data_IF_283399014970
#
_entry.id   IF_283399014970
#
_cell.length_a   1.000
_cell.length_b   1.000
_cell.length_c   1.000
_cell.angle_alpha   90.00
_cell.angle_beta   90.00
_cell.angle_gamma   90.00
#
_symmetry.space_group_name_H-M   'P 1'
#
loop_
_entity.id
_entity.type
_entity.pdbx_description
1 polymer ?
#
# COMPACT_ATOMS: atom_id res chain seq x y z
N UNK A 1 -64.37 15.01 -15.80
CA UNK A 1 -63.52 15.72 -17.01
C UNK A 1 -63.33 17.10 -16.21
N UNK A 2 -62.69 17.80 -15.34
CA UNK A 2 -62.32 18.94 -15.15
C UNK A 2 -61.54 20.00 -16.09
N UNK A 3 -62.23 20.46 -16.68
CA UNK A 3 -61.99 21.65 -17.91
C UNK A 3 -60.73 22.22 -17.40
N UNK A 4 -59.55 22.07 -17.33
CA UNK A 4 -58.27 23.16 -16.97
C UNK A 4 -58.86 24.07 -17.96
N UNK A 5 -58.77 25.86 -17.12
CA UNK A 5 -59.12 26.94 -18.13
C UNK A 5 -57.58 27.57 -18.93
N UNK A 6 -57.49 27.30 -20.27
CA UNK A 6 -56.73 27.63 -20.65
C UNK A 6 -56.20 29.19 -20.50
N UNK A 7 -56.65 29.72 -19.02
CA UNK A 7 -56.05 31.47 -18.99
C UNK A 7 -55.51 31.22 -17.59
N UNK A 8 -55.74 30.05 -16.66
CA UNK A 8 -54.39 29.68 -15.90
C UNK A 8 -53.36 28.70 -16.69
N UNK A 9 -53.15 28.14 -17.61
CA UNK A 9 -52.17 27.69 -18.72
C UNK A 9 -50.95 28.92 -19.42
N UNK A 10 -51.70 29.92 -19.75
CA UNK A 10 -51.31 31.13 -20.28
C UNK A 10 -50.40 32.04 -19.03
N UNK A 11 -51.13 31.90 -17.78
CA UNK A 11 -50.89 32.97 -16.83
C UNK A 11 -49.59 32.29 -15.96
N UNK A 12 -49.24 31.07 -15.97
CA UNK A 12 -48.70 29.98 -15.60
C UNK A 12 -47.71 29.81 -16.14
N UNK A 13 -47.32 29.94 -17.63
CA UNK A 13 -46.43 30.72 -18.84
C UNK A 13 -46.14 31.63 -18.68
N UNK A 14 -46.95 32.75 -18.77
CA UNK A 14 -46.36 34.36 -18.55
C UNK A 14 -45.50 34.45 -17.05
N UNK A 15 -45.96 33.21 -15.99
CA UNK A 15 -45.19 33.88 -14.86
C UNK A 15 -43.67 32.94 -14.78
N UNK A 16 -43.42 31.92 -15.23
CA UNK A 16 -42.54 31.12 -15.81
C UNK A 16 -41.41 31.89 -16.54
N UNK A 17 -41.69 32.60 -17.71
CA UNK A 17 -41.43 33.36 -18.46
C UNK A 17 -40.01 33.98 -18.12
N UNK A 18 -40.02 34.60 -17.05
CA UNK A 18 -38.48 35.53 -16.82
C UNK A 18 -37.81 34.43 -15.96
N UNK A 19 -38.12 33.01 -15.41
CA UNK A 19 -37.54 32.26 -14.84
C UNK A 19 -36.95 31.00 -16.23
N UNK A 20 -37.06 30.83 -17.18
CA UNK A 20 -37.19 30.08 -18.10
C UNK A 20 -35.86 31.00 -19.18
N UNK A 21 -35.98 32.44 -19.18
CA UNK A 21 -35.39 33.46 -19.70
C UNK A 21 -34.14 33.46 -19.26
N UNK A 22 -33.72 33.57 -17.59
CA UNK A 22 -32.78 33.52 -16.93
C UNK A 22 -31.98 32.13 -17.21
N UNK A 23 -32.61 31.10 -17.08
CA UNK A 23 -32.18 29.45 -17.07
C UNK A 23 -31.57 29.51 -18.53
N UNK A 24 -31.88 30.41 -19.53
CA UNK A 24 -31.44 30.38 -21.15
C UNK A 24 -30.45 31.21 -21.57
N UNK A 25 -30.42 32.31 -20.65
CA UNK A 25 -29.41 32.97 -20.12
C UNK A 25 -28.15 32.60 -19.67
N UNK A 26 -28.20 31.90 -18.24
CA UNK A 26 -27.17 30.84 -18.00
C UNK A 26 -26.59 29.68 -18.73
N UNK A 27 -27.47 29.22 -19.27
CA UNK A 27 -27.11 28.06 -20.55
C UNK A 27 -25.83 27.78 -20.65
N UNK A 28 -25.39 29.06 -21.80
CA UNK A 28 -24.12 29.39 -22.30
C UNK A 28 -23.06 29.51 -21.35
N UNK A 29 -23.10 29.51 -20.23
CA UNK A 29 -22.20 29.85 -19.45
C UNK A 29 -22.01 28.43 -18.19
N UNK A 30 -23.01 27.22 -17.95
CA UNK A 30 -22.60 26.31 -17.74
C UNK A 30 -22.30 25.21 -18.55
N UNK A 31 -22.33 25.87 -19.81
CA UNK A 31 -21.61 24.16 -20.91
C UNK A 31 -20.63 24.84 -21.58
N UNK A 32 -19.99 25.69 -21.36
CA UNK A 32 -18.10 25.99 -22.08
C UNK A 32 -17.27 24.76 -21.45
N UNK A 33 -17.75 23.66 -21.87
CA UNK A 33 -17.14 22.43 -22.03
C UNK A 33 -15.24 23.03 -22.12
N UNK A 34 -14.87 23.28 -21.25
CA UNK A 34 -13.53 22.68 -20.86
C UNK A 34 -12.83 22.48 -22.37
N UNK A 35 -12.13 23.35 -23.79
CA UNK A 35 -11.22 22.51 -24.69
C UNK A 35 -10.72 22.04 -24.38
N UNK A 36 -10.53 20.33 -25.04
CA UNK A 36 -9.91 19.18 -25.08
C UNK A 36 -8.69 19.35 -24.56
N UNK A 37 -7.89 18.89 -24.51
CA UNK A 37 -6.07 19.23 -24.03
C UNK A 37 -5.40 18.37 -25.27
N UNK A 38 -6.30 16.85 -25.35
CA UNK A 38 -5.90 15.69 -26.54
C UNK A 38 -6.77 15.66 -27.46
N UNK A 39 -6.31 15.24 -28.35
CA UNK A 39 -7.08 14.78 -29.42
C UNK A 39 -7.73 14.26 -29.26
N UNK A 40 -9.52 13.30 -29.53
CA UNK A 40 -9.80 12.47 -29.50
C UNK A 40 -9.49 11.11 -29.61
N UNK A 41 -8.63 11.07 -31.09
CA UNK A 41 -8.29 9.95 -31.60
C UNK A 41 -6.84 9.42 -30.49
N UNK A 42 -6.32 10.61 -30.19
CA UNK A 42 -4.83 10.37 -29.07
C UNK A 42 -5.34 9.76 -27.93
N UNK A 43 -6.03 10.18 -27.37
CA UNK A 43 -6.94 9.42 -25.60
C UNK A 43 -7.62 8.50 -25.93
N UNK A 44 -8.67 8.12 -27.50
CA UNK A 44 -8.63 6.96 -27.74
C UNK A 44 -7.29 5.55 -27.21
N UNK A 45 -6.37 5.86 -28.08
CA UNK A 45 -5.38 5.22 -28.25
C UNK A 45 -4.98 5.27 -26.89
N UNK A 46 -4.80 5.77 -26.20
CA UNK A 46 -3.95 6.10 -24.69
C UNK A 46 -4.90 4.78 -24.33
N UNK A 47 -6.05 5.12 -24.32
CA UNK A 47 -7.17 4.25 -23.51
C UNK A 47 -7.52 3.03 -23.47
N UNK A 48 -7.37 2.73 -24.99
CA UNK A 48 -7.22 1.22 -25.68
C UNK A 48 -5.67 0.48 -25.17
N UNK A 49 -4.84 1.49 -25.20
CA UNK A 49 -3.30 0.57 -24.97
C UNK A 49 -3.41 0.55 -23.34
N UNK A 50 -3.72 1.24 -22.44
CA UNK A 50 -4.15 0.87 -21.15
C UNK A 50 -4.75 -0.36 -21.03
N UNK A 51 -5.87 -0.55 -21.56
CA UNK A 51 -6.41 -2.24 -21.41
C UNK A 51 -5.46 -3.31 -21.84
N UNK A 52 -5.49 -3.12 -22.96
CA UNK A 52 -4.34 -3.85 -23.31
C UNK A 52 -2.78 -4.28 -22.45
N UNK A 53 -2.48 -3.61 -21.71
CA UNK A 53 -1.43 -3.63 -20.59
C UNK A 53 -1.89 -4.02 -19.62
N UNK A 54 -3.37 -3.98 -19.30
CA UNK A 54 -3.97 -4.24 -18.02
C UNK A 54 -4.66 -5.68 -18.44
N UNK A 55 -5.43 -5.90 -19.67
CA UNK A 55 -5.59 -7.70 -20.06
C UNK A 55 -4.18 -8.46 -19.81
N UNK A 56 -3.33 -7.84 -20.99
CA UNK A 56 -1.71 -8.60 -20.96
C UNK A 56 -1.32 -9.13 -19.26
N UNK A 57 -1.19 -8.11 -18.58
CA UNK A 57 -1.28 -8.34 -16.88
C UNK A 57 -1.50 -9.49 -16.45
N UNK A 58 -3.04 -9.40 -16.29
CA UNK A 58 -4.35 -10.27 -15.50
C UNK A 58 -4.11 -11.09 -16.27
N UNK A 59 -3.75 -11.64 -17.53
CA UNK A 59 -3.62 -13.00 -18.12
C UNK A 59 -2.49 -13.77 -17.93
N UNK A 60 -0.95 -12.80 -17.93
CA UNK A 60 0.38 -13.29 -17.75
C UNK A 60 1.28 -13.59 -16.45
N UNK A 61 0.57 -12.53 -15.81
CA UNK A 61 1.04 -12.42 -14.10
C UNK A 61 1.46 -13.22 -14.03
N UNK A 62 1.10 -14.54 -13.43
CA UNK A 62 1.70 -15.98 -12.78
C UNK A 62 1.55 -16.60 -13.85
N UNK A 63 2.41 -16.48 -15.15
CA UNK A 63 2.96 -17.92 -16.38
C UNK A 63 3.91 -17.06 -16.58
N UNK A 64 4.16 -15.72 -17.57
CA UNK A 64 4.69 -15.25 -18.16
C UNK A 64 4.77 -13.74 -18.23
N UNK A 65 5.69 -13.27 -17.09
CA UNK A 65 5.50 -11.92 -16.57
C UNK A 65 6.14 -11.01 -17.57
N UNK A 66 7.24 -11.82 -18.72
CA UNK A 66 7.90 -11.25 -19.68
C UNK A 66 6.95 -10.48 -21.35
N UNK A 67 5.61 -11.17 -21.22
CA UNK A 67 4.60 -10.99 -22.53
C UNK A 67 3.71 -9.57 -22.08
N UNK A 68 4.21 -8.46 -21.39
CA UNK A 68 3.90 -7.34 -21.18
C UNK A 68 4.67 -6.73 -21.76
N UNK A 69 5.80 -6.78 -22.20
CA UNK A 69 7.08 -5.88 -22.79
C UNK A 69 6.23 -4.89 -24.07
N UNK A 70 5.58 -5.84 -25.28
CA UNK A 70 4.95 -4.88 -26.44
C UNK A 70 4.02 -3.98 -26.03
N UNK A 71 3.29 -4.40 -24.85
CA UNK A 71 1.97 -3.44 -24.22
C UNK A 71 2.53 -2.46 -23.60
N UNK A 72 3.65 -2.19 -22.80
CA UNK A 72 4.23 -1.81 -22.48
C UNK A 72 4.83 -0.77 -23.36
N UNK A 73 5.61 -0.88 -24.11
CA UNK A 73 6.37 0.04 -25.36
C UNK A 73 5.29 0.66 -26.35
N UNK A 74 4.09 0.28 -26.56
CA UNK A 74 3.40 0.67 -27.07
C UNK A 74 2.36 1.95 -26.46
N UNK A 75 1.93 1.55 -25.20
CA UNK A 75 2.15 2.62 -24.18
C UNK A 75 2.46 3.97 -24.15
N UNK A 76 3.95 3.56 -23.62
CA UNK A 76 5.31 4.81 -24.02
C UNK A 76 5.05 5.66 -25.23
N UNK A 77 4.86 4.81 -26.36
CA UNK A 77 4.64 5.79 -27.43
C UNK A 77 3.75 6.71 -27.86
N UNK A 78 2.70 6.25 -27.12
CA UNK A 78 1.36 7.17 -27.11
C UNK A 78 1.88 7.84 -26.26
N UNK A 79 2.48 7.79 -25.11
CA UNK A 79 3.17 9.04 -24.04
C UNK A 79 3.67 10.17 -24.66
N UNK A 80 5.06 9.23 -25.80
CA UNK A 80 5.62 9.98 -26.30
C UNK A 80 5.15 11.47 -27.11
N UNK A 81 4.24 10.48 -27.86
CA UNK A 81 3.21 11.57 -28.90
C UNK A 81 2.28 12.27 -28.04
N UNK A 82 1.66 12.49 -27.08
CA UNK A 82 0.92 12.95 -25.93
C UNK A 82 1.75 14.08 -25.55
N UNK A 83 3.15 14.22 -25.16
CA UNK A 83 4.54 15.02 -24.63
C UNK A 83 3.89 15.41 -23.58
N UNK A 84 3.07 14.96 -22.54
CA UNK A 84 3.30 14.69 -21.11
C UNK A 84 4.08 14.38 -20.52
N UNK A 85 4.71 15.00 -19.79
CA UNK A 85 5.70 14.79 -18.32
C UNK A 85 5.45 14.00 -17.80
N UNK A 86 4.65 13.68 -17.02
CA UNK A 86 4.09 12.10 -16.07
C UNK A 86 3.68 11.52 -16.59
N UNK A 87 2.99 11.54 -17.92
CA UNK A 87 2.54 10.20 -18.55
C UNK A 87 4.25 9.68 -19.14
N UNK A 88 4.79 10.19 -19.68
CA UNK A 88 5.57 10.13 -20.24
C UNK A 88 7.11 9.40 -19.16
N UNK A 89 6.91 10.12 -18.13
CA UNK A 89 7.93 9.16 -16.78
C UNK A 89 7.32 7.64 -16.02
N UNK A 90 5.82 8.06 -16.36
CA UNK A 90 5.29 6.64 -16.12
C UNK A 90 5.59 5.51 -17.30
N UNK A 91 5.67 5.97 -18.09
CA UNK A 91 5.82 5.06 -19.57
C UNK A 91 7.77 4.28 -19.23
N UNK A 92 8.35 5.15 -18.97
CA UNK A 92 9.83 5.28 -19.17
C UNK A 92 9.87 3.96 -17.93
N UNK A 93 9.30 4.50 -16.62
CA UNK A 93 8.89 4.09 -15.45
C UNK A 93 8.53 2.23 -15.82
N UNK A 94 7.67 2.23 -16.45
CA UNK A 94 7.06 0.89 -16.63
C UNK A 94 7.95 -0.02 -17.59
N UNK A 95 8.67 0.57 -18.45
CA UNK A 95 9.50 0.05 -19.73
C UNK A 95 11.19 -0.74 -18.92
N UNK A 96 11.29 0.14 -17.61
CA UNK A 96 12.50 -0.37 -16.87
C UNK A 96 11.64 -1.44 -16.02
N UNK A 97 10.33 -1.96 -15.58
CA UNK A 97 9.76 -3.03 -14.96
C UNK A 97 9.81 -3.96 -15.89
N UNK A 98 9.19 -3.74 -17.09
CA UNK A 98 9.18 -4.82 -18.17
C UNK A 98 11.09 -5.04 -18.40
N UNK A 99 12.09 -4.47 -18.26
CA UNK A 99 13.45 -4.84 -18.29
C UNK A 99 13.88 -5.68 -17.48
N UNK A 100 13.33 -4.92 -16.05
CA UNK A 100 13.38 -6.43 -14.44
C UNK A 100 12.56 -7.46 -15.02
N UNK A 101 11.45 -7.68 -15.42
CA UNK A 101 10.87 -8.83 -15.21
C UNK A 101 11.44 -9.56 -16.73
N UNK A 102 11.98 -9.38 -17.49
CA UNK A 102 13.18 -10.37 -18.15
C UNK A 102 13.85 -10.75 -17.48
N UNK A 103 14.72 -10.16 -16.53
CA UNK A 103 15.90 -10.68 -15.64
C UNK A 103 15.53 -11.40 -14.15
N UNK A 104 14.07 -11.51 -13.66
CA UNK A 104 14.18 -12.29 -12.56
C UNK A 104 12.60 -12.44 -12.40
N UNK A 105 11.62 -13.14 -12.07
CA UNK A 105 10.82 -13.50 -11.58
C UNK A 105 10.30 -12.38 -10.90
N UNK A 106 9.18 -11.63 -10.77
CA UNK A 106 8.64 -10.22 -10.09
C UNK A 106 8.38 -11.08 -8.63
N UNK A 107 8.99 -10.32 -7.46
CA UNK A 107 8.24 -9.66 -6.29
C UNK A 107 7.15 -9.77 -5.85
N UNK A 108 6.52 -9.99 -4.52
CA UNK A 108 4.95 -9.91 -4.19
C UNK A 108 4.82 -8.29 -4.45
N UNK A 109 5.90 -7.17 -3.70
CA UNK A 109 5.70 -5.99 -4.09
C UNK A 109 5.47 -5.31 -5.38
N UNK A 110 6.42 -5.73 -6.56
CA UNK A 110 6.17 -5.39 -7.97
C UNK A 110 4.78 -5.60 -8.24
N UNK A 111 4.53 -6.88 -7.76
CA UNK A 111 3.16 -7.84 -8.84
C UNK A 111 1.91 -6.48 -8.11
N UNK A 112 1.94 -6.24 -6.42
CA UNK A 112 0.88 -5.79 -6.07
C UNK A 112 1.12 -4.17 -7.07
N UNK A 113 2.14 -3.65 -7.04
CA UNK A 113 2.70 -2.10 -7.55
C UNK A 113 1.97 -2.25 -9.21
N UNK A 114 2.41 -3.00 -9.72
CA UNK A 114 1.87 -3.89 -11.31
C UNK A 114 0.50 -3.39 -11.37
N UNK A 115 -0.34 -4.66 -10.42
CA UNK A 115 -1.67 -4.74 -10.76
C UNK A 115 -2.35 -3.68 -10.23
N UNK A 116 -2.02 -2.81 -9.62
CA UNK A 116 -2.40 -1.42 -8.85
C UNK A 116 -2.17 -0.55 -9.90
N UNK A 117 -1.63 -0.67 -10.39
CA UNK A 117 -1.15 0.21 -11.53
C UNK A 117 -2.31 0.07 -12.70
N UNK A 118 -2.16 -0.70 -13.50
CA UNK A 118 -2.71 -1.60 -14.42
C UNK A 118 -4.50 -1.29 -13.95
N UNK A 119 -5.01 -1.05 -13.15
CA UNK A 119 -6.12 -0.81 -12.65
C UNK A 119 -6.22 0.25 -12.81
N UNK A 120 -5.20 1.25 -11.96
CA UNK A 120 -5.47 2.85 -11.93
C UNK A 120 -5.40 3.25 -13.36
N UNK A 121 -4.99 2.62 -14.63
CA UNK A 121 -4.73 3.19 -16.49
C UNK A 121 -6.26 2.96 -16.45
N UNK A 122 -7.34 2.39 -16.16
CA UNK A 122 -8.68 1.56 -16.79
C UNK A 122 -9.74 3.06 -16.39
N UNK A 123 -9.25 4.17 -15.54
CA UNK A 123 -10.14 5.04 -15.24
C UNK A 123 -10.51 6.04 -16.35
N UNK A 124 -12.02 6.33 -15.76
CA UNK A 124 -12.78 6.94 -16.93
C UNK A 124 -11.94 7.95 -17.46
N UNK A 125 -12.21 8.67 -19.08
CA UNK A 125 -11.32 9.91 -18.96
C UNK A 125 -10.32 9.96 -20.14
N UNK A 126 -9.03 9.01 -19.17
CA UNK A 126 -7.68 8.65 -20.21
C UNK A 126 -7.19 9.94 -20.42
N UNK A 127 -6.07 10.36 -20.68
CA UNK A 127 -5.36 11.13 -20.92
C UNK A 127 -6.10 12.62 -20.69
N UNK A 128 -7.16 12.70 -20.96
CA UNK A 128 -8.29 14.27 -20.41
C UNK A 128 -8.74 13.99 -18.55
N UNK A 129 -8.21 12.92 -17.73
CA UNK A 129 -8.84 12.24 -16.20
C UNK A 129 -7.73 13.49 -15.41
N UNK A 130 -8.61 14.80 -14.72
CA UNK A 130 -8.01 16.03 -14.45
C UNK A 130 -6.96 15.18 -13.13
N UNK A 131 -7.41 13.45 -12.94
CA UNK A 131 -6.14 13.10 -11.48
C UNK A 131 -4.75 12.42 -12.33
N UNK A 132 -5.16 12.24 -13.91
CA UNK A 132 -4.20 11.56 -14.48
C UNK A 132 -2.71 11.52 -13.88
N UNK A 133 -2.44 13.22 -14.17
CA UNK A 133 -1.01 13.58 -13.36
C UNK A 133 -0.49 13.30 -12.32
N UNK A 134 -1.71 13.22 -11.32
CA UNK A 134 -1.01 12.97 -9.84
C UNK A 134 -0.86 11.16 -9.54
N UNK A 135 -1.92 10.72 -10.48
CA UNK A 135 -1.79 9.34 -10.15
C UNK A 135 -0.44 8.42 -10.83
N UNK A 136 -0.10 9.36 -12.17
CA UNK A 136 1.25 8.82 -12.84
C UNK A 136 2.38 9.28 -11.82
N UNK A 137 2.11 10.18 -11.18
CA UNK A 137 3.87 10.23 -10.29
C UNK A 137 3.64 8.90 -9.20
N UNK A 138 2.40 8.94 -8.97
CA UNK A 138 2.17 8.23 -7.66
C UNK A 138 2.71 6.44 -7.56
N UNK A 139 2.04 6.31 -9.04
CA UNK A 139 2.92 4.86 -9.71
C UNK A 139 3.69 4.97 -9.97
N UNK A 140 4.65 5.79 -10.57
CA UNK A 140 6.16 5.60 -11.46
C UNK A 140 6.60 5.74 -9.90
N UNK A 141 6.55 6.74 -8.83
CA UNK A 141 7.22 6.32 -7.30
C UNK A 141 7.17 4.96 -6.74
N UNK A 142 5.91 4.39 -6.88
CA UNK A 142 5.59 3.23 -6.13
C UNK A 142 6.14 2.02 -6.66
N UNK A 143 6.35 2.22 -8.09
CA UNK A 143 7.10 1.00 -8.96
C UNK A 143 8.27 1.49 -8.94
N UNK A 144 8.95 1.93 -9.05
CA UNK A 144 10.20 2.39 -9.06
C UNK A 144 11.07 1.93 -7.68
N UNK A 145 9.94 2.06 -6.82
CA UNK A 145 10.54 1.51 -5.10
C UNK A 145 10.22 0.36 -4.82
N UNK A 146 9.25 -0.49 -5.56
CA UNK A 146 8.88 -2.09 -5.50
C UNK A 146 10.25 -2.70 -6.28
N UNK A 147 10.85 -1.99 -7.32
CA UNK A 147 12.24 -2.69 -8.32
C UNK A 147 13.15 -2.48 -7.22
N UNK A 148 13.45 -1.89 -6.07
CA UNK A 148 14.82 -1.98 -5.65
C UNK A 148 14.95 -3.32 -4.48
N UNK A 149 15.73 -3.97 -4.69
CA UNK A 149 16.23 -4.78 -3.33
C UNK A 149 15.55 -4.55 -2.52
N UNK A 150 14.95 -5.30 -1.66
CA UNK A 150 14.75 -4.95 0.16
C UNK A 150 15.65 -5.61 0.34
N UNK A 151 16.43 -5.12 1.46
CA UNK A 151 17.54 -5.27 2.43
C UNK A 151 17.15 -6.28 3.26
N UNK A 152 15.87 -6.63 3.71
CA UNK A 152 14.75 -7.62 4.35
C UNK A 152 15.00 -8.75 3.88
N UNK A 153 15.08 -9.94 4.21
CA UNK A 153 14.66 -11.32 4.13
C UNK A 153 13.38 -11.28 3.58
N UNK A 154 13.05 -12.13 2.59
CA UNK A 154 11.23 -12.55 2.29
C UNK A 154 9.97 -11.09 1.95
N UNK A 155 10.78 -10.20 1.57
CA UNK A 155 10.22 -9.18 1.57
C UNK A 155 9.32 -8.45 2.63
N UNK A 156 9.37 -8.74 3.75
CA UNK A 156 8.46 -8.62 4.79
C UNK A 156 8.69 -6.97 5.34
N UNK A 157 7.07 -6.70 5.58
CA UNK A 157 7.03 -5.13 5.38
C UNK A 157 7.49 -4.25 6.36
N UNK A 158 7.88 -3.19 6.62
CA UNK A 158 8.56 -2.12 6.70
C UNK A 158 7.23 -1.83 7.94
N UNK A 159 5.69 -1.66 7.58
CA UNK A 159 4.81 -1.12 8.54
C UNK A 159 4.82 -2.53 9.64
N UNK A 160 4.73 -3.65 9.16
CA UNK A 160 4.55 -4.81 10.10
C UNK A 160 5.76 -4.92 11.26
N UNK A 161 7.13 -4.87 10.55
CA UNK A 161 8.29 -4.71 11.44
C UNK A 161 8.03 -3.53 12.66
N UNK A 162 7.72 -2.37 12.17
CA UNK A 162 7.43 -1.35 13.20
C UNK A 162 6.40 -1.63 14.15
N UNK A 163 5.54 -2.19 13.79
CA UNK A 163 4.06 -2.38 14.82
C UNK A 163 4.82 -3.60 15.82
N UNK A 164 5.38 -4.53 15.21
CA UNK A 164 5.89 -5.61 15.96
C UNK A 164 7.15 -4.87 17.02
N UNK A 165 7.93 -4.28 16.60
CA UNK A 165 9.04 -3.54 17.46
C UNK A 165 8.25 -2.66 18.27
N UNK A 166 7.47 -1.70 18.07
CA UNK A 166 6.46 -1.31 19.36
C UNK A 166 6.02 -2.24 20.29
N UNK A 167 5.42 -3.52 19.36
CA UNK A 167 4.41 -4.33 20.20
C UNK A 167 5.86 -4.86 21.63
N UNK A 168 6.50 -5.34 21.17
CA UNK A 168 8.04 -6.02 21.92
C UNK A 168 8.48 -5.62 22.82
N UNK A 169 8.97 -3.62 22.24
CA UNK A 169 9.04 -2.86 23.26
C UNK A 169 7.97 -2.62 25.07
N UNK A 170 7.23 -2.36 24.49
CA UNK A 170 6.26 -2.53 25.69
C UNK A 170 6.17 -4.15 26.08
N UNK A 171 6.43 -5.15 25.92
CA UNK A 171 6.29 -6.18 26.78
C UNK A 171 7.75 -6.12 27.06
N UNK A 172 8.71 -6.23 26.83
CA UNK A 172 10.01 -6.04 27.50
C UNK A 172 9.58 -5.28 28.29
N UNK A 173 9.36 -4.10 28.62
CA UNK A 173 9.15 -3.09 29.38
C UNK A 173 8.40 -3.50 30.77
N UNK A 174 7.65 -4.77 30.42
CA UNK A 174 6.60 -4.97 31.71
C UNK A 174 7.41 -6.22 31.75
N UNK A 175 8.16 -6.97 31.16
CA UNK A 175 9.24 -7.86 32.03
C UNK A 175 10.08 -7.70 32.46
N UNK A 176 10.72 -6.74 32.03
CA UNK A 176 11.67 -5.73 33.60
C UNK A 176 10.83 -5.32 34.31
N UNK A 177 9.67 -4.64 34.55
CA UNK A 177 8.89 -4.32 35.91
C UNK A 177 8.79 -5.67 36.56
N UNK A 178 8.18 -6.50 35.94
CA UNK A 178 7.53 -7.66 36.73
C UNK A 178 8.47 -8.80 37.69
N UNK A 179 10.59 -8.35 37.04
CA UNK A 179 11.76 -8.33 37.53
C UNK A 179 11.86 -7.58 38.73
N UNK A 180 11.24 -5.98 38.76
CA UNK A 180 11.93 -5.32 39.40
C UNK A 180 10.80 -5.50 41.31
N UNK A 181 9.80 -6.25 40.70
CA UNK A 181 8.91 -6.25 41.81
C UNK A 181 9.02 -7.68 43.07
N UNK A 182 8.78 -7.72 43.82
CA UNK A 182 9.07 -8.28 45.30
C UNK A 182 8.07 -8.88 46.06
N UNK A 183 7.40 -10.27 45.50
CA UNK A 183 8.44 -11.39 44.95
C UNK A 183 8.17 -10.86 43.48
N UNK A 184 8.75 -11.72 43.01
CA UNK A 184 9.19 -11.32 41.39
C UNK A 184 7.61 -11.94 41.23
N UNK A 185 7.64 -11.20 39.71
CA UNK A 185 6.41 -11.71 38.87
C UNK A 185 6.15 -12.68 37.92
N UNK A 186 6.46 -13.61 38.70
CA UNK A 186 6.37 -15.37 37.68
C UNK A 186 5.44 -15.18 36.80
N UNK A 187 4.33 -15.01 36.91
CA UNK A 187 2.86 -15.23 35.87
C UNK A 187 3.08 -14.02 34.50
N UNK A 188 3.18 -12.57 35.57
CA UNK A 188 3.64 -11.78 34.27
C UNK A 188 4.87 -11.94 33.06
N UNK A 189 6.43 -12.39 33.39
CA UNK A 189 6.87 -13.07 32.71
C UNK A 189 6.66 -14.18 31.46
N UNK A 190 6.12 -15.35 32.26
CA UNK A 190 5.33 -16.13 31.29
C UNK A 190 4.45 -15.79 30.25
N UNK A 191 3.51 -14.69 30.68
CA UNK A 191 2.76 -14.43 29.95
C UNK A 191 3.38 -13.73 28.94
N UNK A 192 3.99 -12.61 29.01
CA UNK A 192 4.72 -11.35 28.13
C UNK A 192 5.70 -12.29 27.40
N UNK A 193 6.57 -13.52 27.84
CA UNK A 193 7.42 -14.02 27.04
C UNK A 193 6.56 -15.00 26.38
N UNK A 194 5.74 -15.25 26.50
CA UNK A 194 4.60 -16.11 25.31
C UNK A 194 4.01 -15.57 24.45
N UNK A 195 3.74 -14.39 24.55
CA UNK A 195 2.89 -13.46 23.91
C UNK A 195 4.02 -13.09 22.53
N UNK A 196 5.16 -12.58 22.94
CA UNK A 196 6.43 -12.13 22.00
C UNK A 196 6.94 -13.46 21.30
N UNK A 197 6.80 -14.31 21.84
CA UNK A 197 7.17 -15.81 20.92
C UNK A 197 6.09 -15.65 19.58
N UNK A 198 4.99 -15.69 20.14
CA UNK A 198 4.07 -16.05 19.33
C UNK A 198 3.87 -15.43 17.78
N UNK A 199 4.03 -13.57 18.50
CA UNK A 199 4.11 -12.79 17.45
C UNK A 199 4.91 -13.00 16.41
N UNK A 200 6.51 -13.21 17.22
CA UNK A 200 7.44 -13.42 16.43
C UNK A 200 7.61 -14.83 15.42
N UNK A 201 6.91 -15.69 15.51
CA UNK A 201 6.61 -16.61 14.68
C UNK A 201 5.36 -16.39 13.48
N UNK A 202 4.41 -15.49 14.01
CA UNK A 202 3.41 -15.16 12.98
C UNK A 202 4.15 -14.23 12.08
N UNK A 203 5.40 -13.05 12.33
CA UNK A 203 5.94 -12.96 11.19
C UNK A 203 7.19 -13.20 10.61
N UNK A 204 7.75 -14.12 11.00
CA UNK A 204 8.86 -14.65 10.90
C UNK A 204 10.51 -14.83 11.13
N UNK A 205 9.80 -14.01 12.27
CA UNK A 205 11.00 -12.93 13.55
C UNK A 205 11.44 -13.95 13.78
N UNK A 206 12.52 -14.91 13.51
CA UNK A 206 13.35 -16.64 14.05
C UNK A 206 14.62 -16.18 15.08
N UNK A 207 14.99 -15.12 14.71
CA UNK A 207 16.33 -14.42 15.84
C UNK A 207 15.37 -14.08 16.85
N UNK A 208 14.33 -13.24 16.97
CA UNK A 208 13.49 -12.48 18.04
C UNK A 208 12.93 -14.05 19.09
N UNK A 209 12.02 -15.01 18.07
CA UNK A 209 11.96 -16.08 18.47
C UNK A 209 12.50 -16.95 19.36
N UNK A 210 13.63 -17.38 19.06
CA UNK A 210 14.96 -17.81 19.86
C UNK A 210 14.98 -17.44 20.93
N UNK A 211 15.47 -15.90 21.14
CA UNK A 211 15.39 -15.31 22.30
C UNK A 211 14.89 -15.27 23.05
N UNK A 212 13.44 -15.18 22.85
CA UNK A 212 12.13 -14.94 23.45
C UNK A 212 11.99 -16.38 24.05
N UNK A 213 11.81 -17.61 23.57
CA UNK A 213 11.81 -18.92 23.87
C UNK A 213 12.68 -19.53 25.25
N UNK A 214 14.31 -18.25 25.12
CA UNK A 214 15.54 -18.64 25.87
C UNK A 214 14.82 -17.95 27.49
N UNK A 215 14.14 -16.87 26.97
CA UNK A 215 13.43 -16.63 28.35
C UNK A 215 12.73 -16.89 29.12
N UNK A 216 11.59 -17.87 28.31
CA UNK A 216 10.39 -18.67 28.73
C UNK A 216 11.12 -19.58 29.26
N UNK A 217 12.35 -20.28 28.58
CA UNK A 217 12.88 -21.21 29.59
C UNK A 217 13.52 -21.18 31.06
N UNK A 218 14.64 -19.55 30.95
CA UNK A 218 14.78 -18.62 32.49
C UNK A 218 13.28 -18.64 33.89
N UNK A 219 12.27 -18.20 33.22
CA UNK A 219 11.20 -18.13 33.38
C UNK A 219 11.13 -19.38 34.11
N UNK A 220 10.78 -20.92 33.67
CA UNK A 220 10.27 -21.56 34.38
C UNK A 220 11.34 -22.38 35.10
N UNK A 221 12.87 -22.57 35.31
CA UNK A 221 13.39 -22.20 36.07
C UNK A 221 13.30 -21.33 37.66
N UNK A 222 12.72 -20.40 36.93
CA UNK A 222 13.01 -19.51 38.52
C UNK A 222 11.62 -19.99 39.27
N UNK A 223 10.27 -20.24 38.56
CA UNK A 223 9.42 -21.14 39.52
C UNK A 223 9.78 -22.34 40.52
N UNK A 224 10.72 -22.94 40.71
CA UNK A 224 11.25 -24.16 40.87
C UNK A 224 12.14 -24.02 41.64
N UNK A 225 12.95 -22.98 41.51
CA UNK A 225 14.22 -22.22 42.31
C UNK A 225 14.21 -22.00 43.78
N UNK A 226 15.54 -22.56 44.05
CA UNK A 226 15.53 -21.80 45.36
C UNK A 226 16.04 -20.17 45.70
N UNK A 227 16.29 -19.52 46.84
CA UNK A 227 16.48 -18.46 46.30
C UNK A 227 17.62 -17.74 46.28
N UNK A 228 18.44 -18.46 46.28
CA UNK A 228 20.08 -18.23 45.40
C UNK A 228 20.04 -18.71 44.17
N UNK A 229 19.05 -19.44 43.49
CA UNK A 229 19.31 -19.72 42.13
C UNK A 229 18.23 -18.71 41.79
N UNK A 230 16.83 -18.24 42.36
CA UNK A 230 15.78 -17.42 41.80
C UNK A 230 16.93 -15.94 41.74
N UNK A 231 18.09 -15.61 42.11
CA UNK A 231 18.65 -14.61 41.94
C UNK A 231 19.40 -14.22 40.31
N UNK A 232 20.04 -15.68 40.88
CA UNK A 232 20.95 -16.08 39.16
C UNK A 232 19.80 -16.41 38.17
N UNK A 233 18.66 -16.40 37.84
CA UNK A 233 17.77 -17.16 37.25
C UNK A 233 17.24 -15.46 36.69
N UNK A 234 17.05 -14.83 37.71
CA UNK A 234 16.40 -13.50 37.21
C UNK A 234 17.68 -12.57 36.58
N UNK A 235 18.99 -12.38 36.64
CA UNK A 235 20.01 -12.36 36.02
C UNK A 235 20.00 -12.71 34.39
N UNK A 236 19.97 -14.29 34.47
CA UNK A 236 19.90 -14.71 33.26
C UNK A 236 18.65 -14.17 32.21
N UNK A 237 17.53 -13.83 33.18
CA UNK A 237 16.55 -13.15 32.18
C UNK A 237 16.55 -11.89 31.88
N UNK A 238 17.32 -11.22 32.84
CA UNK A 238 17.63 -9.76 32.15
C UNK A 238 18.29 -9.52 31.18
N UNK A 239 19.75 -10.02 31.39
CA UNK A 239 20.88 -10.31 29.99
C UNK A 239 20.22 -10.96 28.83
N UNK A 240 19.23 -11.70 29.23
CA UNK A 240 18.28 -12.42 27.51
C UNK A 240 17.50 -11.45 27.25
N UNK A 241 16.94 -10.30 27.72
CA UNK A 241 16.22 -9.35 27.47
C UNK A 241 16.79 -7.97 26.75
N UNK A 242 18.10 -8.25 27.40
CA UNK A 242 19.42 -7.08 26.78
C UNK A 242 19.38 -7.10 25.35
N UNK A 243 19.45 -8.41 24.82
CA UNK A 243 20.00 -9.25 23.44
C UNK A 243 18.61 -9.35 22.76
N UNK A 244 17.57 -9.11 23.65
CA UNK A 244 16.35 -8.90 22.25
C UNK A 244 16.15 -7.57 21.84
N UNK A 245 16.36 -6.49 22.94
CA UNK A 245 16.22 -4.99 22.98
C UNK A 245 17.61 -5.34 21.62
N UNK A 246 18.67 -5.16 21.85
CA UNK A 246 19.23 -5.19 20.54
C UNK A 246 19.58 -5.84 19.75
N UNK A 247 18.49 -6.63 19.38
CA UNK A 247 18.03 -7.36 18.41
C UNK A 247 16.47 -6.72 17.63
N UNK A 248 15.85 -6.00 18.27
CA UNK A 248 15.02 -5.11 17.78
C UNK A 248 14.94 -3.70 17.32
N UNK A 249 16.65 -3.10 18.04
CA UNK A 249 17.37 -1.91 17.35
C UNK A 249 17.51 -1.94 15.94
N UNK A 250 18.35 -3.26 15.57
CA UNK A 250 18.62 -3.87 14.36
C UNK A 250 17.81 -4.17 13.31
N UNK A 251 16.35 -4.34 13.77
CA UNK A 251 15.06 -3.93 12.88
C UNK A 251 14.33 -2.65 12.51
N UNK A 252 14.50 -2.12 13.09
CA UNK A 252 14.23 -0.35 12.71
C UNK A 252 15.12 0.38 12.02
N UNK A 253 16.42 -0.34 12.29
CA UNK A 253 17.66 0.21 10.54
C UNK A 253 17.44 0.07 9.33
#
# INVERSE_FOLDING_TARGET
MADIPDKDLAETRAALAPTLDAMASILPWVGKSQPLRFSPELNKRWQDACRTLAEHWTTHAGSDPTAIRPAVFSLLGIAIEAGDADCLHLGETLASVADHLEQRAPGNRLIAALTATTEALLDEGGLENPKLAGRARHFSERLASAMRPSAKPGERSDVLDRLFVQDADERLARMHEALDVLPIDVYALELESSELIQHAEQIEMWGIYHLARQVQNFVLQLSDASEAAQDQAAQDIVHQLDLIEQALRAVDC
#
